data_IF_607066276564
#
_entry.id   IF_607066276564
#
_cell.length_a   1.000
_cell.length_b   1.000
_cell.length_c   1.000
_cell.angle_alpha   90.00
_cell.angle_beta   90.00
_cell.angle_gamma   90.00
#
_symmetry.space_group_name_H-M   'P 1'
#
loop_
_entity.id
_entity.type
_entity.pdbx_description
1 polymer ?
2 water ?
#
# COMPACT_ATOMS: atom_id res chain seq x y z
N UNK A 12 0.98 -25.97 22.28
CA UNK A 12 -0.06 -26.58 21.46
C UNK A 12 -0.46 -25.63 20.32
N UNK A 13 0.23 -25.74 19.19
CA UNK A 13 0.03 -24.82 18.09
C UNK A 13 0.56 -25.36 16.76
N UNK A 14 0.01 -24.86 15.66
CA UNK A 14 0.42 -25.29 14.32
C UNK A 14 1.60 -24.46 13.78
N UNK A 15 1.81 -24.54 12.48
CA UNK A 15 2.90 -23.80 11.84
C UNK A 15 2.37 -22.93 10.69
N UNK A 16 3.18 -21.99 10.24
CA UNK A 16 2.77 -21.08 9.16
C UNK A 16 2.62 -21.82 7.83
N UNK A 17 1.52 -21.55 7.13
CA UNK A 17 1.22 -22.22 5.87
C UNK A 17 0.56 -21.27 4.88
N UNK A 18 1.00 -21.34 3.63
CA UNK A 18 0.39 -20.54 2.58
C UNK A 18 -1.00 -21.07 2.26
N UNK A 19 -1.95 -20.16 2.10
CA UNK A 19 -3.35 -20.54 2.00
C UNK A 19 -4.08 -19.79 0.89
N UNK A 20 -4.86 -20.52 0.11
CA UNK A 20 -5.68 -19.92 -0.94
C UNK A 20 -7.12 -19.83 -0.47
N UNK A 21 -7.30 -19.70 0.83
CA UNK A 21 -8.63 -19.73 1.44
C UNK A 21 -9.55 -18.63 0.92
N UNK A 22 -8.97 -17.49 0.57
CA UNK A 22 -9.75 -16.36 0.07
C UNK A 22 -9.60 -16.19 -1.42
N UNK A 23 -9.81 -17.27 -2.17
CA UNK A 23 -9.74 -17.20 -3.63
C UNK A 23 -11.07 -16.78 -4.21
N UNK A 24 -11.02 -15.96 -5.27
CA UNK A 24 -12.23 -15.48 -5.92
C UNK A 24 -12.81 -16.51 -6.88
N UNK A 25 -14.15 -16.65 -6.90
CA UNK A 25 -14.84 -17.60 -7.75
C UNK A 25 -15.32 -16.96 -9.05
N UNK A 34 -19.78 -2.53 -22.06
CA UNK A 34 -19.73 -1.87 -23.35
C UNK A 34 -19.10 -0.48 -23.27
N UNK A 35 -17.99 -0.30 -23.98
CA UNK A 35 -17.23 0.95 -23.94
C UNK A 35 -17.50 1.83 -25.15
N UNK A 36 -17.23 3.12 -25.00
CA UNK A 36 -17.41 4.07 -26.08
C UNK A 36 -16.51 5.29 -25.84
N UNK A 37 -16.65 6.31 -26.67
CA UNK A 37 -15.84 7.51 -26.54
C UNK A 37 -16.22 8.32 -25.30
N UNK A 38 -17.50 8.30 -24.97
CA UNK A 38 -18.01 9.10 -23.86
C UNK A 38 -17.55 8.59 -22.49
N UNK A 39 -17.21 7.30 -22.43
CA UNK A 39 -16.77 6.69 -21.17
C UNK A 39 -15.36 7.12 -20.78
N UNK A 40 -14.59 7.65 -21.73
CA UNK A 40 -13.24 8.10 -21.45
C UNK A 40 -13.14 9.62 -21.53
N UNK A 41 -14.22 10.27 -21.93
CA UNK A 41 -14.21 11.70 -22.15
C UNK A 41 -14.53 12.49 -20.89
N UNK A 42 -14.56 11.81 -19.75
CA UNK A 42 -14.84 12.48 -18.49
C UNK A 42 -13.81 12.17 -17.42
N UNK A 43 -13.59 13.14 -16.54
CA UNK A 43 -12.76 12.95 -15.37
C UNK A 43 -13.47 13.56 -14.17
N UNK A 44 -14.43 12.82 -13.63
CA UNK A 44 -15.29 13.32 -12.56
C UNK A 44 -15.04 12.65 -11.22
N UNK A 45 -14.83 13.46 -10.19
CA UNK A 45 -14.58 12.95 -8.85
C UNK A 45 -15.88 12.74 -8.08
N UNK A 46 -16.16 11.50 -7.70
CA UNK A 46 -17.38 11.16 -6.98
C UNK A 46 -17.09 10.89 -5.51
N UNK A 47 -17.89 11.48 -4.61
CA UNK A 47 -17.71 11.27 -3.18
C UNK A 47 -18.05 9.85 -2.78
N UNK A 48 -17.17 9.21 -2.00
CA UNK A 48 -17.41 7.86 -1.52
C UNK A 48 -16.77 7.64 -0.15
N UNK A 49 -17.02 6.48 0.43
CA UNK A 49 -16.52 6.17 1.77
C UNK A 49 -15.01 5.99 1.78
N UNK A 50 -14.32 6.85 2.53
CA UNK A 50 -12.88 6.76 2.66
C UNK A 50 -12.13 7.56 1.63
N UNK A 51 -12.86 8.22 0.74
CA UNK A 51 -12.22 9.05 -0.27
C UNK A 51 -13.10 9.34 -1.46
N UNK A 52 -12.63 8.95 -2.64
CA UNK A 52 -13.35 9.26 -3.87
C UNK A 52 -13.30 8.14 -4.90
N UNK A 53 -14.31 8.13 -5.77
CA UNK A 53 -14.39 7.20 -6.87
C UNK A 53 -14.31 7.95 -8.20
N UNK A 54 -13.40 7.54 -9.07
CA UNK A 54 -13.33 8.10 -10.41
C UNK A 54 -13.59 7.01 -11.44
N UNK A 55 -14.60 7.21 -12.27
CA UNK A 55 -14.90 6.27 -13.34
C UNK A 55 -14.35 6.75 -14.68
N UNK A 56 -13.49 5.93 -15.26
CA UNK A 56 -12.93 6.22 -16.58
C UNK A 56 -12.79 4.92 -17.37
N UNK A 57 -13.44 4.88 -18.53
CA UNK A 57 -13.53 3.64 -19.27
C UNK A 57 -14.20 2.58 -18.42
N UNK A 58 -13.59 1.40 -18.35
CA UNK A 58 -14.10 0.33 -17.48
C UNK A 58 -13.32 0.28 -16.17
N UNK A 59 -12.50 1.28 -15.93
CA UNK A 59 -11.75 1.38 -14.68
C UNK A 59 -12.58 2.10 -13.63
N UNK A 60 -12.57 1.58 -12.41
CA UNK A 60 -13.12 2.31 -11.28
C UNK A 60 -12.02 2.56 -10.26
N UNK A 61 -11.55 3.80 -10.19
CA UNK A 61 -10.47 4.15 -9.29
C UNK A 61 -10.99 4.56 -7.93
N UNK A 62 -10.46 3.91 -6.89
CA UNK A 62 -10.79 4.27 -5.51
C UNK A 62 -9.64 5.04 -4.89
N UNK A 63 -9.79 6.36 -4.80
CA UNK A 63 -8.73 7.20 -4.26
C UNK A 63 -8.96 7.49 -2.78
N UNK A 64 -8.02 7.06 -1.93
CA UNK A 64 -8.12 7.27 -0.49
C UNK A 64 -7.79 8.69 -0.09
N UNK A 65 -8.54 9.23 0.87
CA UNK A 65 -8.27 10.57 1.39
C UNK A 65 -7.21 10.56 2.48
N UNK A 66 -6.23 9.69 2.33
CA UNK A 66 -5.16 9.56 3.32
C UNK A 66 -3.79 9.49 2.66
N UNK A 67 -2.77 9.94 3.39
CA UNK A 67 -1.43 10.05 2.85
C UNK A 67 -1.27 11.40 2.18
N UNK A 68 -2.30 12.23 2.31
CA UNK A 68 -2.32 13.54 1.67
C UNK A 68 -1.87 14.63 2.63
N UNK A 69 -2.10 14.41 3.93
CA UNK A 69 -1.69 15.38 4.94
C UNK A 69 -0.19 15.36 5.15
N UNK A 70 0.43 14.21 4.93
CA UNK A 70 1.86 14.05 5.12
C UNK A 70 2.65 14.91 4.15
N UNK A 71 2.21 14.93 2.88
CA UNK A 71 2.88 15.72 1.86
C UNK A 71 2.89 17.21 2.19
N UNK A 72 1.77 17.69 2.74
CA UNK A 72 1.64 19.10 3.10
C UNK A 72 2.55 19.46 4.26
N UNK A 73 2.60 18.59 5.27
CA UNK A 73 3.49 18.78 6.41
C UNK A 73 4.95 18.80 5.97
N UNK A 74 5.31 17.87 5.10
CA UNK A 74 6.67 17.79 4.57
C UNK A 74 7.03 19.05 3.79
N UNK A 75 6.04 19.65 3.14
CA UNK A 75 6.23 20.89 2.40
C UNK A 75 6.39 22.07 3.37
N UNK A 76 5.48 22.18 4.32
CA UNK A 76 5.48 23.27 5.29
C UNK A 76 6.52 23.10 6.40
N UNK A 77 7.21 21.96 6.39
CA UNK A 77 8.22 21.63 7.41
C UNK A 77 7.63 21.41 8.81
N UNK A 78 6.34 21.09 8.87
CA UNK A 78 5.67 20.78 10.13
C UNK A 78 5.88 19.32 10.54
N UNK A 79 7.13 18.87 10.56
CA UNK A 79 7.40 17.46 10.79
C UNK A 79 8.45 17.22 11.87
N UNK A 80 8.58 15.96 12.28
CA UNK A 80 9.63 15.55 13.20
C UNK A 80 10.92 15.33 12.42
N UNK A 81 12.08 15.47 13.09
CA UNK A 81 13.37 15.48 12.38
C UNK A 81 13.71 14.21 11.59
N UNK A 82 12.92 13.15 11.76
CA UNK A 82 13.19 11.90 11.04
C UNK A 82 12.87 12.00 9.55
N UNK A 83 12.19 13.07 9.17
CA UNK A 83 11.75 13.25 7.79
C UNK A 83 12.64 14.18 7.00
N UNK A 84 13.70 14.67 7.64
CA UNK A 84 14.58 15.66 7.02
C UNK A 84 15.36 15.13 5.82
N UNK A 85 15.75 13.86 5.84
CA UNK A 85 16.45 13.26 4.71
C UNK A 85 15.49 13.03 3.55
N UNK A 86 14.19 12.98 3.87
CA UNK A 86 13.17 12.82 2.86
C UNK A 86 12.92 14.17 2.19
N UNK A 87 12.88 15.23 3.01
CA UNK A 87 12.75 16.58 2.48
C UNK A 87 13.97 16.95 1.65
N UNK A 88 15.13 16.44 2.05
CA UNK A 88 16.37 16.72 1.32
C UNK A 88 16.48 15.94 0.02
N UNK A 89 16.08 14.67 0.04
CA UNK A 89 16.14 13.84 -1.15
C UNK A 89 15.22 14.40 -2.23
N UNK A 90 14.05 14.88 -1.80
CA UNK A 90 13.10 15.51 -2.70
C UNK A 90 13.06 17.01 -2.44
N UNK A 91 14.24 17.61 -2.36
CA UNK A 91 14.37 19.03 -2.08
C UNK A 91 13.66 19.89 -3.12
N UNK A 92 13.55 19.36 -4.33
CA UNK A 92 12.88 20.07 -5.41
C UNK A 92 11.36 20.06 -5.22
N UNK A 93 10.88 19.29 -4.25
CA UNK A 93 9.45 19.20 -3.99
C UNK A 93 9.04 19.82 -2.65
N UNK A 94 9.75 19.45 -1.58
CA UNK A 94 9.37 19.90 -0.24
C UNK A 94 10.15 21.12 0.22
N UNK A 95 11.32 21.34 -0.35
CA UNK A 95 12.14 22.50 0.00
C UNK A 95 12.25 23.44 -1.20
N UNK A 96 11.12 23.76 -1.81
CA UNK A 96 11.09 24.61 -2.99
C UNK A 96 9.89 25.55 -2.97
N UNK A 97 10.14 26.86 -2.87
CA UNK A 97 9.10 27.88 -2.76
C UNK A 97 8.13 27.87 -3.95
N UNK A 98 8.64 27.47 -5.11
CA UNK A 98 7.81 27.44 -6.32
C UNK A 98 7.32 26.05 -6.67
N UNK A 99 7.22 25.18 -5.67
CA UNK A 99 6.57 23.89 -5.85
C UNK A 99 5.15 23.95 -5.28
N UNK A 100 4.26 23.14 -5.82
CA UNK A 100 2.86 23.16 -5.44
C UNK A 100 2.30 21.75 -5.41
N UNK A 101 1.40 21.48 -4.46
CA UNK A 101 0.83 20.15 -4.29
C UNK A 101 -0.57 20.05 -4.87
N UNK A 102 -0.81 19.03 -5.68
CA UNK A 102 -2.15 18.76 -6.19
C UNK A 102 -2.73 17.53 -5.52
N UNK A 103 -4.05 17.47 -5.46
CA UNK A 103 -4.74 16.33 -4.86
C UNK A 103 -4.48 15.07 -5.67
N UNK A 104 -4.56 13.89 -5.03
CA UNK A 104 -4.28 12.63 -5.73
C UNK A 104 -5.20 12.40 -6.91
N UNK A 105 -6.35 13.10 -6.90
CA UNK A 105 -7.30 13.06 -7.99
C UNK A 105 -6.70 13.61 -9.28
N UNK A 106 -5.93 14.68 -9.16
CA UNK A 106 -5.30 15.30 -10.32
C UNK A 106 -3.97 14.63 -10.67
N UNK A 107 -3.32 14.05 -9.67
CA UNK A 107 -2.06 13.35 -9.89
C UNK A 107 -2.32 12.07 -10.67
N UNK A 108 -3.45 11.43 -10.39
CA UNK A 108 -3.89 10.25 -11.13
C UNK A 108 -4.19 10.63 -12.57
N UNK A 109 -4.72 11.84 -12.75
CA UNK A 109 -5.06 12.34 -14.08
C UNK A 109 -3.81 12.48 -14.94
N UNK A 110 -2.77 13.08 -14.37
CA UNK A 110 -1.48 13.21 -15.03
C UNK A 110 -0.92 11.83 -15.34
N UNK A 111 -0.90 10.96 -14.34
CA UNK A 111 -0.39 9.61 -14.48
C UNK A 111 -1.09 8.86 -15.62
N UNK A 112 -2.42 8.96 -15.66
CA UNK A 112 -3.19 8.32 -16.71
C UNK A 112 -2.90 8.96 -18.07
N UNK A 113 -2.62 10.25 -18.07
CA UNK A 113 -2.28 10.96 -19.28
C UNK A 113 -1.00 10.42 -19.89
N UNK A 114 -0.02 10.15 -19.02
CA UNK A 114 1.26 9.60 -19.44
C UNK A 114 1.06 8.17 -19.95
N UNK A 115 0.16 7.45 -19.29
CA UNK A 115 -0.14 6.06 -19.64
C UNK A 115 -0.58 5.93 -21.10
N UNK A 116 -1.41 6.87 -21.53
CA UNK A 116 -1.94 6.85 -22.89
C UNK A 116 -0.84 7.16 -23.92
N UNK A 117 0.30 7.64 -23.45
CA UNK A 117 1.43 7.92 -24.33
C UNK A 117 2.45 6.78 -24.34
N UNK A 118 2.08 5.66 -23.73
CA UNK A 118 2.95 4.48 -23.71
C UNK A 118 3.12 3.92 -25.11
N UNK A 119 4.36 3.68 -25.50
CA UNK A 119 4.68 3.22 -26.86
C UNK A 119 4.12 1.82 -27.16
N UNK A 120 4.21 0.92 -26.19
CA UNK A 120 3.67 -0.43 -26.35
C UNK A 120 2.15 -0.40 -26.58
N UNK A 121 1.51 0.65 -26.06
CA UNK A 121 0.09 0.85 -26.25
C UNK A 121 -0.19 1.49 -27.61
N UNK A 122 0.70 2.36 -28.04
CA UNK A 122 0.55 3.08 -29.30
C UNK A 122 0.60 2.16 -30.51
N UNK A 123 1.54 1.22 -30.49
CA UNK A 123 1.75 0.32 -31.63
C UNK A 123 0.64 -0.72 -31.74
N UNK A 124 -0.29 -0.71 -30.79
CA UNK A 124 -1.41 -1.64 -30.81
C UNK A 124 -2.69 -0.97 -31.32
N UNK A 125 -2.55 0.22 -31.89
CA UNK A 125 -3.70 0.98 -32.36
C UNK A 125 -3.64 1.30 -33.84
N UNK A 126 -4.60 2.09 -34.31
CA UNK A 126 -4.66 2.52 -35.71
C UNK A 126 -4.70 4.05 -35.73
N UNK A 127 -4.01 4.67 -36.70
CA UNK A 127 -3.93 6.14 -36.81
C UNK A 127 -5.26 6.88 -36.62
N UNK A 128 -6.36 6.26 -37.04
CA UNK A 128 -7.67 6.86 -36.84
C UNK A 128 -8.02 6.90 -35.36
N UNK A 129 -7.59 5.87 -34.65
CA UNK A 129 -7.84 5.76 -33.22
C UNK A 129 -6.69 6.38 -32.42
N UNK A 130 -5.48 6.34 -33.00
CA UNK A 130 -4.30 6.90 -32.35
C UNK A 130 -4.42 8.41 -32.15
N UNK A 131 -4.98 9.09 -33.15
CA UNK A 131 -5.16 10.53 -33.07
C UNK A 131 -6.16 10.89 -31.97
N UNK A 132 -7.17 10.05 -31.81
CA UNK A 132 -8.19 10.26 -30.78
C UNK A 132 -7.58 10.09 -29.40
N UNK A 133 -6.82 9.02 -29.22
CA UNK A 133 -6.15 8.73 -27.96
C UNK A 133 -5.19 9.85 -27.58
N UNK A 134 -4.46 10.35 -28.58
CA UNK A 134 -3.52 11.45 -28.36
C UNK A 134 -4.22 12.69 -27.85
N UNK A 135 -5.40 12.98 -28.40
CA UNK A 135 -6.19 14.12 -27.95
C UNK A 135 -6.59 13.94 -26.49
N UNK A 136 -6.98 12.73 -26.13
CA UNK A 136 -7.34 12.41 -24.75
C UNK A 136 -6.14 12.60 -23.82
N UNK A 137 -4.98 12.16 -24.29
CA UNK A 137 -3.76 12.25 -23.50
C UNK A 137 -3.41 13.70 -23.18
N UNK A 138 -3.43 14.56 -24.20
CA UNK A 138 -3.10 15.96 -24.02
C UNK A 138 -4.10 16.64 -23.11
N UNK A 139 -5.36 16.24 -23.23
CA UNK A 139 -6.42 16.76 -22.38
C UNK A 139 -6.20 16.38 -20.92
N UNK A 140 -5.82 15.12 -20.69
CA UNK A 140 -5.55 14.63 -19.34
C UNK A 140 -4.29 15.27 -18.75
N UNK A 141 -3.30 15.54 -19.59
CA UNK A 141 -2.02 16.07 -19.14
C UNK A 141 -1.99 17.59 -18.97
N UNK A 142 -2.63 18.31 -19.90
CA UNK A 142 -2.49 19.76 -19.94
C UNK A 142 -3.69 20.52 -19.39
N UNK A 143 -4.78 19.81 -19.13
CA UNK A 143 -6.00 20.46 -18.66
C UNK A 143 -6.47 19.89 -17.33
N UNK A 144 -7.43 20.58 -16.71
CA UNK A 144 -8.05 20.10 -15.48
C UNK A 144 -9.57 20.17 -15.60
N UNK A 145 -10.05 20.18 -16.84
CA UNK A 145 -11.49 20.19 -17.12
C UNK A 145 -12.09 18.79 -16.92
N UNK A 146 -13.32 18.73 -16.42
CA UNK A 146 -13.94 17.46 -16.10
C UNK A 146 -14.41 16.68 -17.33
N UNK A 147 -14.56 17.36 -18.45
CA UNK A 147 -15.03 16.69 -19.67
C UNK A 147 -14.39 17.26 -20.92
N UNK A 148 -14.25 16.41 -21.93
CA UNK A 148 -13.74 16.85 -23.22
C UNK A 148 -14.69 16.49 -24.36
N UNK A 149 -15.05 17.50 -25.15
CA UNK A 149 -15.92 17.29 -26.30
C UNK A 149 -15.14 17.34 -27.60
N UNK A 150 -15.08 16.21 -28.31
CA UNK A 150 -14.42 16.13 -29.59
C UNK A 150 -15.45 16.15 -30.70
N UNK A 151 -15.37 17.15 -31.57
CA UNK A 151 -16.30 17.30 -32.68
C UNK A 151 -16.30 16.07 -33.59
N UNK A 152 -17.49 15.60 -33.98
CA UNK A 152 -17.68 14.42 -34.84
C UNK A 152 -16.84 14.47 -36.11
N UNK A 153 -16.58 15.68 -36.61
CA UNK A 153 -15.70 15.87 -37.75
C UNK A 153 -14.34 15.24 -37.54
N UNK A 154 -13.75 15.48 -36.37
CA UNK A 154 -12.41 15.03 -36.04
C UNK A 154 -12.30 13.51 -36.04
N UNK A 155 -13.40 12.83 -35.75
CA UNK A 155 -13.43 11.37 -35.81
C UNK A 155 -13.41 10.92 -37.26
N UNK A 156 -12.26 10.45 -37.72
CA UNK A 156 -12.11 9.99 -39.09
C UNK A 156 -12.77 8.65 -39.31
N UNK A 157 -12.84 7.85 -38.24
CA UNK A 157 -13.38 6.50 -38.32
C UNK A 157 -14.40 6.26 -37.22
N UNK A 158 -15.15 5.18 -37.34
CA UNK A 158 -16.02 4.74 -36.26
C UNK A 158 -15.17 4.12 -35.16
N UNK A 159 -15.62 4.25 -33.93
CA UNK A 159 -14.89 3.69 -32.80
C UNK A 159 -15.67 2.55 -32.15
N UNK A 160 -15.11 1.34 -32.24
CA UNK A 160 -15.77 0.17 -31.69
C UNK A 160 -15.42 -0.03 -30.23
N UNK A 161 -16.18 -0.88 -29.55
CA UNK A 161 -15.92 -1.17 -28.14
C UNK A 161 -14.58 -1.89 -27.97
N UNK A 162 -14.21 -2.68 -28.98
CA UNK A 162 -12.99 -3.46 -28.92
C UNK A 162 -11.73 -2.62 -28.89
N UNK A 163 -11.71 -1.56 -29.69
CA UNK A 163 -10.58 -0.65 -29.72
C UNK A 163 -10.34 -0.03 -28.35
N UNK A 164 -11.43 0.34 -27.67
CA UNK A 164 -11.33 0.87 -26.32
C UNK A 164 -10.88 -0.19 -25.32
N UNK A 165 -11.33 -1.43 -25.51
CA UNK A 165 -10.95 -2.52 -24.62
C UNK A 165 -9.46 -2.76 -24.63
N UNK A 166 -8.86 -2.84 -25.81
CA UNK A 166 -7.43 -3.07 -25.91
C UNK A 166 -6.66 -1.82 -25.45
N UNK A 167 -7.33 -0.67 -25.47
CA UNK A 167 -6.75 0.53 -24.91
C UNK A 167 -6.69 0.41 -23.39
N UNK A 168 -7.74 -0.16 -22.79
CA UNK A 168 -7.77 -0.41 -21.36
C UNK A 168 -6.66 -1.39 -20.97
N UNK A 169 -6.46 -2.39 -21.83
CA UNK A 169 -5.40 -3.37 -21.62
C UNK A 169 -4.03 -2.69 -21.62
N UNK A 170 -3.87 -1.70 -22.49
CA UNK A 170 -2.63 -0.96 -22.57
C UNK A 170 -2.36 -0.20 -21.29
N UNK A 171 -3.42 0.37 -20.71
CA UNK A 171 -3.32 1.11 -19.46
C UNK A 171 -2.98 0.18 -18.30
N UNK A 172 -3.65 -0.97 -18.24
CA UNK A 172 -3.36 -1.95 -17.21
C UNK A 172 -1.91 -2.38 -17.30
N UNK A 173 -1.42 -2.51 -18.53
CA UNK A 173 -0.05 -2.91 -18.75
C UNK A 173 0.95 -1.84 -18.31
N UNK A 174 0.58 -0.58 -18.46
CA UNK A 174 1.44 0.51 -18.01
C UNK A 174 1.50 0.55 -16.49
N UNK A 175 0.37 0.29 -15.86
CA UNK A 175 0.31 0.20 -14.41
C UNK A 175 1.22 -0.92 -13.96
N UNK A 176 1.15 -2.04 -14.68
CA UNK A 176 1.94 -3.23 -14.38
C UNK A 176 3.43 -2.97 -14.48
N UNK A 177 3.82 -2.12 -15.43
CA UNK A 177 5.24 -1.80 -15.61
C UNK A 177 5.74 -0.86 -14.51
N UNK A 178 4.84 -0.04 -13.99
CA UNK A 178 5.17 0.86 -12.88
C UNK A 178 5.45 0.09 -11.60
N UNK A 179 4.91 -1.12 -11.51
CA UNK A 179 5.13 -1.95 -10.33
C UNK A 179 6.44 -2.73 -10.42
N UNK A 180 7.11 -2.63 -11.56
CA UNK A 180 8.42 -3.25 -11.71
C UNK A 180 9.52 -2.31 -11.23
N UNK A 181 9.14 -1.06 -11.01
CA UNK A 181 10.06 -0.09 -10.42
C UNK A 181 10.33 -0.49 -8.98
N UNK A 182 11.55 -0.27 -8.53
CA UNK A 182 11.88 -0.47 -7.14
C UNK A 182 11.62 0.83 -6.38
N UNK A 183 11.38 0.71 -5.09
CA UNK A 183 11.30 1.88 -4.22
C UNK A 183 12.67 2.56 -4.23
N UNK A 184 12.72 3.86 -3.96
CA UNK A 184 13.99 4.57 -3.86
C UNK A 184 14.96 3.82 -2.96
N UNK A 185 16.15 3.54 -3.49
CA UNK A 185 17.12 2.71 -2.81
C UNK A 185 18.54 3.20 -3.02
N UNK A 186 19.52 2.44 -2.53
CA UNK A 186 20.91 2.77 -2.73
C UNK A 186 21.68 1.65 -3.43
N UNK A 187 21.01 0.99 -4.38
CA UNK A 187 21.61 -0.11 -5.12
C UNK A 187 21.63 0.16 -6.61
N UNK A 188 21.36 1.41 -6.98
CA UNK A 188 21.37 1.80 -8.38
C UNK A 188 20.22 1.21 -9.17
N UNK A 189 19.21 0.70 -8.47
CA UNK A 189 18.04 0.12 -9.13
C UNK A 189 17.08 1.21 -9.56
N UNK A 190 16.50 1.07 -10.76
CA UNK A 190 15.57 2.05 -11.31
C UNK A 190 14.37 2.28 -10.38
N UNK A 191 14.15 3.53 -10.00
CA UNK A 191 13.05 3.87 -9.11
C UNK A 191 12.16 4.97 -9.67
N UNK A 192 12.43 5.36 -10.91
CA UNK A 192 11.67 6.43 -11.54
C UNK A 192 11.44 6.24 -13.04
N UNK A 193 10.30 6.71 -13.51
CA UNK A 193 10.00 6.76 -14.93
C UNK A 193 9.90 8.21 -15.37
N UNK A 194 10.78 8.61 -16.29
CA UNK A 194 10.77 9.98 -16.77
C UNK A 194 10.24 10.05 -18.20
N UNK A 195 9.54 11.13 -18.51
CA UNK A 195 9.07 11.37 -19.87
C UNK A 195 9.12 12.87 -20.20
N UNK A 196 9.83 13.20 -21.27
CA UNK A 196 9.96 14.59 -21.67
C UNK A 196 9.01 14.92 -22.81
N UNK A 197 8.28 16.03 -22.67
CA UNK A 197 7.33 16.45 -23.69
C UNK A 197 7.62 17.88 -24.14
N UNK A 198 6.64 18.53 -24.74
CA UNK A 198 6.81 19.91 -25.19
C UNK A 198 6.84 20.87 -24.00
N UNK A 199 8.05 21.27 -23.62
CA UNK A 199 8.25 22.21 -22.54
C UNK A 199 7.68 21.72 -21.21
N UNK A 200 7.69 20.41 -21.02
CA UNK A 200 7.09 19.82 -19.83
C UNK A 200 7.73 18.48 -19.51
N UNK A 201 8.27 18.36 -18.30
CA UNK A 201 8.89 17.13 -17.86
C UNK A 201 8.08 16.47 -16.75
N UNK A 202 7.83 15.18 -16.89
CA UNK A 202 7.03 14.45 -15.91
C UNK A 202 7.80 13.27 -15.33
N UNK A 203 7.91 13.23 -14.00
CA UNK A 203 8.66 12.18 -13.33
C UNK A 203 7.75 11.42 -12.38
N UNK A 204 7.75 10.09 -12.49
CA UNK A 204 7.00 9.24 -11.56
C UNK A 204 7.95 8.43 -10.70
N UNK A 205 7.97 8.69 -9.41
CA UNK A 205 8.90 8.03 -8.51
C UNK A 205 8.19 7.12 -7.50
N UNK A 206 8.64 5.87 -7.43
CA UNK A 206 8.02 4.90 -6.52
C UNK A 206 8.59 5.00 -5.11
N UNK A 207 7.74 5.43 -4.18
CA UNK A 207 8.11 5.45 -2.76
C UNK A 207 7.36 4.34 -2.04
N UNK A 208 7.59 4.23 -0.73
CA UNK A 208 6.93 3.20 0.08
C UNK A 208 5.41 3.33 0.07
N UNK A 209 4.92 4.57 0.01
CA UNK A 209 3.49 4.83 0.12
C UNK A 209 2.78 4.84 -1.23
N UNK A 210 3.55 4.79 -2.31
CA UNK A 210 2.96 4.76 -3.63
C UNK A 210 3.84 5.38 -4.71
N UNK A 211 3.25 6.24 -5.52
CA UNK A 211 3.96 6.82 -6.65
C UNK A 211 3.92 8.35 -6.64
N UNK A 212 5.10 8.94 -6.57
CA UNK A 212 5.22 10.39 -6.58
C UNK A 212 5.18 10.89 -8.01
N UNK A 213 4.15 11.67 -8.33
CA UNK A 213 3.99 12.23 -9.67
C UNK A 213 4.32 13.72 -9.65
N UNK A 214 5.40 14.10 -10.32
CA UNK A 214 5.76 15.51 -10.42
C UNK A 214 5.85 15.99 -11.86
N UNK A 215 5.48 17.25 -12.09
CA UNK A 215 5.56 17.85 -13.41
C UNK A 215 6.32 19.18 -13.36
N UNK A 216 7.37 19.28 -14.15
CA UNK A 216 8.18 20.49 -14.16
C UNK A 216 7.97 21.31 -15.44
N UNK A 217 7.87 22.63 -15.29
CA UNK A 217 7.71 23.52 -16.44
C UNK A 217 8.65 24.72 -16.35
N UNK A 218 8.52 25.64 -17.30
CA UNK A 218 9.31 26.86 -17.30
C UNK A 218 8.45 28.12 -17.45
N UNK A 230 12.38 30.94 -15.54
CA UNK A 230 11.37 30.39 -14.65
C UNK A 230 11.42 28.86 -14.62
N UNK A 231 11.13 28.29 -13.46
CA UNK A 231 11.15 26.84 -13.29
C UNK A 231 10.19 26.42 -12.19
N UNK A 232 8.98 26.05 -12.58
CA UNK A 232 7.96 25.65 -11.62
C UNK A 232 7.77 24.13 -11.61
N UNK A 233 7.28 23.61 -10.49
CA UNK A 233 7.03 22.18 -10.37
C UNK A 233 5.76 21.90 -9.56
N UNK A 234 4.99 20.91 -10.02
CA UNK A 234 3.77 20.51 -9.34
C UNK A 234 3.85 19.01 -9.04
N UNK A 235 3.51 18.62 -7.81
CA UNK A 235 3.60 17.22 -7.44
C UNK A 235 2.44 16.72 -6.56
N UNK A 236 2.23 15.41 -6.61
CA UNK A 236 1.20 14.76 -5.83
C UNK A 236 1.54 13.31 -5.60
N UNK A 237 0.69 12.61 -4.86
CA UNK A 237 0.94 11.21 -4.54
C UNK A 237 -0.26 10.35 -4.94
N UNK A 238 0.02 9.28 -5.67
CA UNK A 238 -0.99 8.29 -5.99
C UNK A 238 -0.75 7.04 -5.15
N UNK A 239 -1.69 6.75 -4.25
CA UNK A 239 -1.56 5.61 -3.34
C UNK A 239 -1.47 4.31 -4.12
N UNK A 240 -0.62 3.41 -3.64
CA UNK A 240 -0.35 2.14 -4.30
C UNK A 240 -1.60 1.31 -4.56
N UNK A 241 -2.60 1.45 -3.69
CA UNK A 241 -3.83 0.68 -3.79
C UNK A 241 -4.65 1.04 -5.02
N UNK A 242 -4.56 2.31 -5.42
CA UNK A 242 -5.29 2.82 -6.58
C UNK A 242 -4.91 2.06 -7.84
N UNK A 243 -3.61 1.77 -7.98
CA UNK A 243 -3.11 1.14 -9.19
C UNK A 243 -3.02 -0.38 -9.03
N UNK A 244 -2.76 -0.84 -7.81
CA UNK A 244 -2.63 -2.26 -7.53
C UNK A 244 -3.89 -3.01 -7.95
N UNK A 245 -5.03 -2.42 -7.62
CA UNK A 245 -6.34 -2.96 -7.98
C UNK A 245 -6.48 -3.14 -9.49
N UNK A 246 -5.83 -2.28 -10.25
CA UNK A 246 -5.92 -2.29 -11.71
C UNK A 246 -4.58 -2.58 -12.36
N UNK A 247 -3.75 -3.39 -11.71
CA UNK A 247 -2.42 -3.68 -12.24
C UNK A 247 -2.36 -5.04 -12.91
N UNK A 248 -3.26 -5.93 -12.52
CA UNK A 248 -3.33 -7.26 -13.11
C UNK A 248 -4.44 -7.35 -14.17
N UNK A 249 -4.30 -8.29 -15.09
CA UNK A 249 -5.28 -8.46 -16.17
C UNK A 249 -6.63 -8.92 -15.62
N UNK A 250 -6.58 -9.66 -14.51
CA UNK A 250 -7.79 -10.15 -13.85
C UNK A 250 -8.52 -9.03 -13.13
N UNK A 251 -9.84 -9.16 -13.04
CA UNK A 251 -10.68 -8.12 -12.44
C UNK A 251 -10.41 -7.96 -10.93
N UNK A 252 -10.71 -9.01 -10.17
CA UNK A 252 -10.47 -9.01 -8.74
C UNK A 252 -11.51 -8.26 -7.94
N UNK A 253 -11.13 -7.81 -6.75
CA UNK A 253 -12.04 -7.15 -5.84
C UNK A 253 -11.41 -5.87 -5.26
N UNK A 254 -12.23 -4.84 -5.02
CA UNK A 254 -11.78 -3.48 -4.71
C UNK A 254 -10.88 -3.33 -3.47
N UNK A 255 -11.12 -4.14 -2.44
CA UNK A 255 -10.35 -3.99 -1.20
C UNK A 255 -8.87 -4.31 -1.42
N UNK B 16 9.64 7.58 -23.02
CA UNK B 16 9.89 7.39 -21.59
C UNK B 16 10.86 6.25 -21.35
N UNK B 17 11.60 6.32 -20.24
CA UNK B 17 12.57 5.30 -19.91
C UNK B 17 12.84 5.22 -18.40
N UNK B 18 13.31 4.07 -17.95
CA UNK B 18 13.66 3.87 -16.55
C UNK B 18 14.97 4.59 -16.24
N UNK B 19 15.00 5.28 -15.10
CA UNK B 19 16.20 5.99 -14.68
C UNK B 19 16.18 6.27 -13.18
N UNK B 20 17.37 6.30 -12.57
CA UNK B 20 17.49 6.55 -11.14
C UNK B 20 17.78 8.02 -10.89
N UNK B 21 16.80 8.74 -10.35
CA UNK B 21 16.95 10.16 -10.09
C UNK B 21 16.95 10.47 -8.60
N UNK B 22 16.14 9.74 -7.85
CA UNK B 22 16.01 9.98 -6.42
C UNK B 22 16.58 8.85 -5.57
N UNK B 23 17.41 8.01 -6.20
CA UNK B 23 18.06 6.93 -5.46
C UNK B 23 18.99 7.45 -4.37
N UNK B 24 19.08 6.70 -3.29
CA UNK B 24 19.87 7.09 -2.13
C UNK B 24 21.35 6.86 -2.35
N UNK B 25 22.20 7.63 -1.65
CA UNK B 25 23.66 7.43 -1.72
C UNK B 25 24.10 6.25 -0.86
N UNK B 26 25.01 5.44 -1.38
CA UNK B 26 25.50 4.28 -0.65
C UNK B 26 26.30 4.69 0.59
N UNK B 35 24.59 -1.33 21.56
CA UNK B 35 23.33 -0.76 21.10
C UNK B 35 22.18 -1.05 22.05
N UNK B 36 20.99 -0.56 21.72
CA UNK B 36 19.84 -0.62 22.61
C UNK B 36 19.18 -2.00 22.61
N UNK B 37 19.69 -2.90 23.44
CA UNK B 37 19.21 -4.28 23.49
C UNK B 37 17.80 -4.38 24.10
N UNK B 38 17.52 -3.56 25.10
CA UNK B 38 16.23 -3.61 25.81
C UNK B 38 15.07 -3.03 25.01
N UNK B 39 15.36 -2.53 23.81
CA UNK B 39 14.33 -1.97 22.94
C UNK B 39 13.38 -3.06 22.44
N UNK B 40 13.84 -4.30 22.46
CA UNK B 40 13.03 -5.44 22.05
C UNK B 40 11.91 -5.72 23.05
N UNK B 41 12.06 -5.22 24.26
CA UNK B 41 11.08 -5.46 25.31
C UNK B 41 10.13 -4.28 25.44
N UNK B 42 10.31 -3.27 24.60
CA UNK B 42 9.46 -2.08 24.63
C UNK B 42 8.54 -2.02 23.40
N UNK B 43 7.35 -1.46 23.60
CA UNK B 43 6.43 -1.18 22.51
C UNK B 43 5.99 0.26 22.60
N UNK B 44 6.76 1.15 21.98
CA UNK B 44 6.54 2.59 22.12
C UNK B 44 5.66 3.17 21.02
N UNK B 45 4.36 3.26 21.29
CA UNK B 45 3.43 3.88 20.36
C UNK B 45 3.25 5.36 20.70
N UNK B 46 3.26 6.20 19.67
CA UNK B 46 3.04 7.63 19.86
C UNK B 46 2.48 8.26 18.61
N UNK B 47 1.45 9.10 18.77
CA UNK B 47 0.77 9.74 17.64
C UNK B 47 1.72 10.60 16.83
N UNK B 48 1.56 10.59 15.51
CA UNK B 48 2.38 11.42 14.64
C UNK B 48 1.58 11.86 13.42
N UNK B 49 2.26 12.51 12.49
CA UNK B 49 1.59 13.07 11.32
C UNK B 49 0.96 11.99 10.47
N UNK B 50 -0.37 12.00 10.41
CA UNK B 50 -1.11 11.04 9.61
C UNK B 50 -1.33 9.71 10.30
N UNK B 51 -0.96 9.62 11.57
CA UNK B 51 -1.19 8.40 12.33
C UNK B 51 -0.31 8.24 13.55
N UNK B 52 0.42 7.13 13.60
CA UNK B 52 1.24 6.81 14.77
C UNK B 52 2.66 6.39 14.40
N UNK B 53 3.53 6.43 15.39
CA UNK B 53 4.86 5.85 15.27
C UNK B 53 5.03 4.80 16.36
N UNK B 54 5.44 3.61 15.97
CA UNK B 54 5.75 2.58 16.95
C UNK B 54 7.20 2.16 16.82
N UNK B 55 7.92 2.27 17.94
CA UNK B 55 9.31 1.85 18.00
C UNK B 55 9.44 0.52 18.72
N UNK B 56 10.05 -0.44 18.06
CA UNK B 56 10.35 -1.73 18.66
C UNK B 56 11.64 -2.25 18.07
N UNK B 57 12.57 -2.65 18.94
CA UNK B 57 13.90 -2.99 18.49
C UNK B 57 14.51 -1.77 17.83
N UNK B 58 15.12 -1.95 16.68
CA UNK B 58 15.64 -0.82 15.91
C UNK B 58 14.72 -0.47 14.74
N UNK B 59 13.47 -0.93 14.83
CA UNK B 59 12.47 -0.57 13.81
C UNK B 59 11.71 0.66 14.24
N UNK B 60 11.47 1.56 13.30
CA UNK B 60 10.55 2.66 13.51
C UNK B 60 9.38 2.51 12.55
N UNK B 61 8.22 2.13 13.08
CA UNK B 61 7.05 1.91 12.24
C UNK B 61 6.22 3.18 12.08
N UNK B 62 5.84 3.48 10.84
CA UNK B 62 4.97 4.61 10.55
C UNK B 62 3.58 4.12 10.15
N UNK B 63 2.63 4.21 11.08
CA UNK B 63 1.29 3.68 10.88
C UNK B 63 0.29 4.78 10.53
N UNK B 64 -0.28 4.72 9.31
CA UNK B 64 -1.30 5.65 8.84
C UNK B 64 -2.70 5.34 9.37
N UNK B 65 -3.59 6.33 9.30
CA UNK B 65 -4.98 6.19 9.70
C UNK B 65 -5.83 5.55 8.61
N UNK B 66 -5.17 5.02 7.59
CA UNK B 66 -5.85 4.56 6.38
C UNK B 66 -6.73 3.33 6.57
N UNK B 67 -7.96 3.40 6.07
CA UNK B 67 -8.81 2.24 5.97
C UNK B 67 -9.79 2.04 7.10
N UNK B 68 -9.59 2.75 8.20
CA UNK B 68 -10.41 2.59 9.39
C UNK B 68 -11.88 2.94 9.14
N UNK B 69 -12.11 4.02 8.42
CA UNK B 69 -13.48 4.43 8.10
C UNK B 69 -14.11 3.41 7.16
N UNK B 70 -13.36 2.97 6.16
CA UNK B 70 -13.83 1.99 5.20
C UNK B 70 -14.15 0.64 5.85
N UNK B 71 -13.24 0.16 6.71
CA UNK B 71 -13.43 -1.12 7.38
C UNK B 71 -14.72 -1.16 8.19
N UNK B 72 -15.01 -0.07 8.88
CA UNK B 72 -16.21 0.01 9.69
C UNK B 72 -17.46 0.01 8.80
N UNK B 73 -17.40 0.73 7.69
CA UNK B 73 -18.53 0.81 6.77
C UNK B 73 -18.83 -0.54 6.10
N UNK B 74 -17.78 -1.30 5.80
CA UNK B 74 -17.94 -2.60 5.15
C UNK B 74 -18.67 -3.64 6.01
N UNK B 75 -18.81 -3.35 7.31
CA UNK B 75 -19.58 -4.24 8.18
C UNK B 75 -21.07 -4.00 8.01
N UNK B 76 -21.41 -2.94 7.28
CA UNK B 76 -22.79 -2.68 6.93
C UNK B 76 -23.14 -3.38 5.63
N UNK B 77 -24.41 -3.73 5.47
CA UNK B 77 -24.87 -4.33 4.22
C UNK B 77 -25.41 -3.28 3.27
N UNK B 78 -25.41 -2.03 3.71
CA UNK B 78 -25.91 -0.94 2.88
C UNK B 78 -24.76 -0.23 2.19
N UNK B 79 -23.94 -1.01 1.48
CA UNK B 79 -22.82 -0.48 0.72
C UNK B 79 -23.14 -0.61 -0.76
N UNK B 80 -22.53 0.24 -1.57
CA UNK B 80 -22.68 0.17 -3.01
C UNK B 80 -22.27 -1.22 -3.51
N UNK B 81 -22.93 -1.71 -4.57
CA UNK B 81 -22.75 -3.07 -5.10
C UNK B 81 -21.30 -3.50 -5.29
N UNK B 82 -20.41 -2.57 -5.54
CA UNK B 82 -19.00 -2.90 -5.80
C UNK B 82 -18.30 -3.50 -4.58
N UNK B 83 -18.86 -3.30 -3.40
CA UNK B 83 -18.23 -3.79 -2.18
C UNK B 83 -18.83 -5.09 -1.67
N UNK B 84 -19.94 -5.50 -2.27
CA UNK B 84 -20.65 -6.69 -1.78
C UNK B 84 -19.84 -7.97 -1.96
N UNK B 85 -19.06 -8.02 -3.04
CA UNK B 85 -18.19 -9.17 -3.28
C UNK B 85 -17.18 -9.30 -2.14
N UNK B 86 -16.65 -8.15 -1.72
CA UNK B 86 -15.68 -8.12 -0.62
C UNK B 86 -16.31 -8.63 0.67
N UNK B 87 -17.52 -8.17 0.97
CA UNK B 87 -18.25 -8.62 2.15
C UNK B 87 -18.51 -10.12 2.11
N UNK B 88 -18.81 -10.64 0.92
CA UNK B 88 -19.05 -12.07 0.75
C UNK B 88 -17.78 -12.89 0.94
N UNK B 89 -16.68 -12.41 0.38
CA UNK B 89 -15.41 -13.10 0.51
C UNK B 89 -14.99 -13.22 1.97
N UNK B 90 -15.17 -12.15 2.73
CA UNK B 90 -14.87 -12.15 4.16
C UNK B 90 -16.14 -12.06 4.99
N UNK B 91 -16.99 -13.08 4.87
CA UNK B 91 -18.27 -13.11 5.57
C UNK B 91 -18.13 -13.05 7.08
N UNK B 92 -17.23 -13.87 7.61
CA UNK B 92 -17.01 -13.95 9.06
C UNK B 92 -16.51 -12.63 9.63
N UNK B 93 -15.99 -11.76 8.76
CA UNK B 93 -15.50 -10.46 9.19
C UNK B 93 -16.54 -9.35 9.00
N UNK B 94 -17.13 -9.28 7.81
CA UNK B 94 -18.00 -8.17 7.47
C UNK B 94 -19.49 -8.47 7.64
N UNK B 95 -19.88 -9.72 7.39
CA UNK B 95 -21.27 -10.11 7.53
C UNK B 95 -21.50 -10.85 8.86
N UNK B 96 -20.65 -10.52 9.83
CA UNK B 96 -20.81 -10.98 11.20
C UNK B 96 -20.67 -9.78 12.13
N UNK B 97 -21.78 -9.33 12.71
CA UNK B 97 -21.79 -8.12 13.54
C UNK B 97 -20.96 -8.26 14.82
N UNK B 98 -20.74 -9.50 15.25
CA UNK B 98 -20.02 -9.75 16.50
C UNK B 98 -18.51 -9.53 16.40
N UNK B 99 -17.98 -9.59 15.19
CA UNK B 99 -16.54 -9.36 14.99
C UNK B 99 -16.22 -7.89 15.23
N UNK B 100 -15.06 -7.62 15.83
CA UNK B 100 -14.68 -6.26 16.15
C UNK B 100 -13.40 -5.83 15.46
N UNK B 101 -13.37 -4.57 15.04
CA UNK B 101 -12.22 -4.02 14.33
C UNK B 101 -11.21 -3.43 15.30
N UNK B 102 -9.94 -3.78 15.11
CA UNK B 102 -8.88 -3.25 15.96
C UNK B 102 -8.05 -2.23 15.19
N UNK B 103 -7.40 -1.33 15.92
CA UNK B 103 -6.54 -0.32 15.33
C UNK B 103 -5.39 -0.98 14.58
N UNK B 104 -4.91 -0.33 13.52
CA UNK B 104 -3.82 -0.88 12.71
C UNK B 104 -2.53 -1.15 13.49
N UNK B 105 -2.24 -0.35 14.51
CA UNK B 105 -1.03 -0.58 15.31
C UNK B 105 -1.15 -1.82 16.21
N UNK B 106 -2.38 -2.19 16.53
CA UNK B 106 -2.63 -3.42 17.26
C UNK B 106 -2.51 -4.60 16.31
N UNK B 107 -2.87 -4.38 15.05
CA UNK B 107 -2.77 -5.41 14.03
C UNK B 107 -1.31 -5.63 13.66
N UNK B 108 -0.52 -4.56 13.68
CA UNK B 108 0.90 -4.66 13.43
C UNK B 108 1.55 -5.45 14.55
N UNK B 109 1.10 -5.19 15.77
CA UNK B 109 1.62 -5.86 16.96
C UNK B 109 1.40 -7.35 16.83
N UNK B 110 0.21 -7.73 16.39
CA UNK B 110 -0.15 -9.12 16.15
C UNK B 110 0.74 -9.72 15.08
N UNK B 111 0.97 -8.96 14.02
CA UNK B 111 1.79 -9.40 12.90
C UNK B 111 3.22 -9.66 13.36
N UNK B 112 3.73 -8.78 14.21
CA UNK B 112 5.07 -8.93 14.76
C UNK B 112 5.18 -10.18 15.63
N UNK B 113 4.12 -10.48 16.38
CA UNK B 113 4.09 -11.67 17.21
C UNK B 113 4.26 -12.93 16.38
N UNK B 114 3.60 -12.93 15.22
CA UNK B 114 3.72 -14.04 14.28
C UNK B 114 5.14 -14.16 13.73
N UNK B 115 5.73 -13.02 13.36
CA UNK B 115 7.07 -12.98 12.77
C UNK B 115 8.11 -13.57 13.71
N UNK B 116 7.96 -13.28 15.01
CA UNK B 116 8.89 -13.82 16.00
C UNK B 116 8.85 -15.34 16.09
N UNK B 117 7.80 -15.96 15.57
CA UNK B 117 7.71 -17.41 15.61
C UNK B 117 8.07 -18.04 14.27
N UNK B 118 8.59 -17.24 13.34
CA UNK B 118 9.01 -17.74 12.03
C UNK B 118 10.08 -18.83 12.17
N UNK B 119 9.88 -19.94 11.46
CA UNK B 119 10.78 -21.10 11.56
C UNK B 119 12.20 -20.80 11.08
N UNK B 120 12.33 -19.84 10.18
CA UNK B 120 13.63 -19.51 9.62
C UNK B 120 14.41 -18.64 10.59
N UNK B 121 13.68 -17.97 11.49
CA UNK B 121 14.31 -17.10 12.48
C UNK B 121 14.78 -17.85 13.72
N UNK B 122 13.97 -18.81 14.16
CA UNK B 122 14.22 -19.53 15.40
C UNK B 122 15.18 -20.69 15.20
N UNK B 123 15.78 -20.72 14.02
CA UNK B 123 16.62 -21.85 13.66
C UNK B 123 18.09 -21.54 13.99
N UNK B 124 18.43 -20.27 14.02
CA UNK B 124 19.80 -19.84 14.32
C UNK B 124 19.93 -19.13 15.66
N UNK B 125 18.88 -19.23 16.48
CA UNK B 125 18.90 -18.65 17.82
C UNK B 125 19.37 -19.68 18.83
N UNK B 126 20.10 -19.22 19.85
CA UNK B 126 20.46 -20.07 20.97
C UNK B 126 19.21 -20.33 21.81
N UNK B 127 19.07 -21.55 22.33
CA UNK B 127 17.88 -22.03 23.06
C UNK B 127 17.42 -21.09 24.17
N UNK B 128 18.36 -20.52 24.92
CA UNK B 128 18.02 -19.58 25.97
C UNK B 128 17.32 -18.35 25.43
N UNK B 129 17.86 -17.78 24.36
CA UNK B 129 17.27 -16.61 23.73
C UNK B 129 16.01 -16.99 22.97
N UNK B 130 15.97 -18.22 22.47
CA UNK B 130 14.78 -18.72 21.78
C UNK B 130 13.58 -18.70 22.71
N UNK B 131 13.79 -19.04 23.97
CA UNK B 131 12.72 -19.03 24.95
C UNK B 131 12.32 -17.60 25.31
N UNK B 132 13.28 -16.69 25.23
CA UNK B 132 12.99 -15.27 25.43
C UNK B 132 12.10 -14.76 24.31
N UNK B 133 12.48 -15.09 23.07
CA UNK B 133 11.69 -14.74 21.89
C UNK B 133 10.27 -15.26 22.03
N UNK B 134 10.13 -16.44 22.63
CA UNK B 134 8.83 -17.03 22.87
C UNK B 134 8.00 -16.16 23.82
N UNK B 135 8.63 -15.70 24.89
CA UNK B 135 7.96 -14.81 25.83
C UNK B 135 7.56 -13.50 25.16
N UNK B 136 8.47 -12.95 24.35
CA UNK B 136 8.19 -11.71 23.61
C UNK B 136 7.01 -11.90 22.68
N UNK B 137 7.01 -13.02 21.97
CA UNK B 137 5.95 -13.33 21.02
C UNK B 137 4.59 -13.39 21.69
N UNK B 138 4.52 -14.06 22.83
CA UNK B 138 3.27 -14.17 23.58
C UNK B 138 2.81 -12.79 24.07
N UNK B 139 3.77 -11.97 24.48
CA UNK B 139 3.50 -10.62 24.94
C UNK B 139 2.90 -9.76 23.84
N UNK B 140 3.40 -9.93 22.62
CA UNK B 140 2.91 -9.14 21.49
C UNK B 140 1.53 -9.60 21.03
N UNK B 141 1.27 -10.91 21.12
CA UNK B 141 0.01 -11.46 20.63
C UNK B 141 -1.14 -11.31 21.63
N UNK B 142 -0.83 -11.46 22.91
CA UNK B 142 -1.88 -11.51 23.94
C UNK B 142 -2.06 -10.22 24.72
N UNK B 143 -1.06 -9.35 24.71
CA UNK B 143 -1.12 -8.12 25.50
C UNK B 143 -1.09 -6.87 24.64
N UNK B 144 -1.37 -5.73 25.27
CA UNK B 144 -1.31 -4.44 24.61
C UNK B 144 -0.45 -3.48 25.42
N UNK B 145 0.18 -4.01 26.45
CA UNK B 145 1.05 -3.22 27.32
C UNK B 145 2.30 -2.79 26.57
N UNK B 146 2.86 -1.65 26.98
CA UNK B 146 4.00 -1.06 26.27
C UNK B 146 5.33 -1.72 26.63
N UNK B 147 5.34 -2.50 27.70
CA UNK B 147 6.58 -3.14 28.14
C UNK B 147 6.39 -4.55 28.67
N UNK B 148 7.39 -5.40 28.43
CA UNK B 148 7.47 -6.71 29.03
C UNK B 148 8.73 -6.75 29.88
N UNK B 149 8.63 -7.24 31.10
CA UNK B 149 9.79 -7.27 31.99
C UNK B 149 10.37 -8.67 32.12
N UNK B 150 11.58 -8.84 31.59
CA UNK B 150 12.29 -10.11 31.68
C UNK B 150 13.53 -9.94 32.55
N UNK B 151 13.80 -10.93 33.39
CA UNK B 151 14.93 -10.87 34.32
C UNK B 151 16.27 -10.61 33.61
N UNK B 152 17.05 -9.67 34.14
CA UNK B 152 18.36 -9.32 33.57
C UNK B 152 19.33 -10.50 33.59
N UNK B 153 19.02 -11.51 34.40
CA UNK B 153 19.84 -12.71 34.46
C UNK B 153 19.78 -13.49 33.15
N UNK B 154 18.58 -13.61 32.59
CA UNK B 154 18.40 -14.31 31.33
C UNK B 154 18.86 -13.47 30.16
N UNK B 155 18.59 -12.17 30.23
CA UNK B 155 19.00 -11.24 29.19
C UNK B 155 20.52 -11.09 29.13
N UNK B 156 21.15 -11.18 30.30
CA UNK B 156 22.57 -10.94 30.42
C UNK B 156 23.45 -12.03 29.83
N UNK B 157 22.84 -13.16 29.50
CA UNK B 157 23.60 -14.26 28.90
C UNK B 157 23.06 -14.66 27.54
N UNK B 158 21.78 -14.40 27.30
CA UNK B 158 21.13 -14.86 26.07
C UNK B 158 20.89 -13.74 25.06
N UNK B 159 20.61 -12.53 25.54
CA UNK B 159 20.40 -11.40 24.65
C UNK B 159 21.73 -10.73 24.29
N UNK B 160 22.45 -11.33 23.35
CA UNK B 160 23.72 -10.77 22.90
C UNK B 160 23.49 -9.88 21.68
N UNK B 161 24.53 -9.17 21.25
CA UNK B 161 24.43 -8.32 20.08
C UNK B 161 24.12 -9.15 18.84
N UNK B 162 24.76 -10.31 18.74
CA UNK B 162 24.51 -11.25 17.66
C UNK B 162 23.04 -11.67 17.59
N UNK B 163 22.49 -12.04 18.74
CA UNK B 163 21.09 -12.47 18.82
C UNK B 163 20.13 -11.33 18.51
N UNK B 164 20.49 -10.12 18.90
CA UNK B 164 19.70 -8.94 18.55
C UNK B 164 19.73 -8.72 17.05
N UNK B 165 20.92 -8.81 16.47
CA UNK B 165 21.10 -8.62 15.04
C UNK B 165 20.28 -9.61 14.24
N UNK B 166 20.39 -10.89 14.63
CA UNK B 166 19.66 -11.95 13.96
C UNK B 166 18.16 -11.76 14.09
N UNK B 167 17.71 -11.36 15.27
CA UNK B 167 16.31 -11.13 15.52
C UNK B 167 15.71 -10.09 14.59
N UNK B 168 16.42 -8.98 14.41
CA UNK B 168 15.97 -7.92 13.52
C UNK B 168 16.00 -8.39 12.06
N UNK B 169 17.08 -9.08 11.68
CA UNK B 169 17.20 -9.60 10.32
C UNK B 169 16.09 -10.60 9.99
N UNK B 170 15.69 -11.38 10.99
CA UNK B 170 14.62 -12.35 10.82
C UNK B 170 13.27 -11.71 10.56
N UNK B 171 12.97 -10.64 11.30
CA UNK B 171 11.69 -9.95 11.15
C UNK B 171 11.59 -9.27 9.79
N UNK B 172 12.69 -8.66 9.34
CA UNK B 172 12.74 -8.06 8.02
C UNK B 172 12.52 -9.14 6.96
N UNK B 173 13.10 -10.30 7.20
CA UNK B 173 12.94 -11.44 6.28
C UNK B 173 11.50 -11.90 6.19
N UNK B 174 10.81 -11.91 7.33
CA UNK B 174 9.41 -12.31 7.36
C UNK B 174 8.54 -11.29 6.63
N UNK B 175 8.85 -10.01 6.81
CA UNK B 175 8.13 -8.95 6.11
C UNK B 175 8.31 -9.14 4.62
N UNK B 176 9.53 -9.48 4.23
CA UNK B 176 9.86 -9.67 2.82
C UNK B 176 9.12 -10.83 2.18
N UNK B 177 8.96 -11.92 2.92
CA UNK B 177 8.26 -13.08 2.38
C UNK B 177 6.75 -12.86 2.35
N UNK B 178 6.27 -11.92 3.16
CA UNK B 178 4.86 -11.52 3.11
C UNK B 178 4.53 -10.85 1.78
N UNK B 179 5.53 -10.21 1.18
CA UNK B 179 5.34 -9.57 -0.11
C UNK B 179 5.43 -10.55 -1.27
N UNK B 180 5.71 -11.82 -0.95
CA UNK B 180 5.64 -12.85 -1.97
C UNK B 180 4.20 -13.30 -2.14
N UNK B 181 3.35 -12.97 -1.17
CA UNK B 181 1.93 -13.26 -1.25
C UNK B 181 1.26 -12.46 -2.36
N UNK B 182 0.35 -13.09 -3.08
CA UNK B 182 -0.46 -12.40 -4.07
C UNK B 182 -1.71 -11.84 -3.42
N UNK B 183 -2.18 -10.71 -3.92
CA UNK B 183 -3.48 -10.19 -3.52
C UNK B 183 -4.52 -11.24 -3.91
N UNK B 184 -5.65 -11.25 -3.20
CA UNK B 184 -6.70 -12.22 -3.48
C UNK B 184 -7.05 -12.27 -4.96
N UNK B 185 -7.11 -13.47 -5.50
CA UNK B 185 -7.25 -13.66 -6.93
C UNK B 185 -8.17 -14.83 -7.25
N UNK B 186 -8.41 -15.04 -8.54
CA UNK B 186 -9.29 -16.11 -8.99
C UNK B 186 -8.53 -17.20 -9.72
N UNK B 187 -7.21 -17.22 -9.56
CA UNK B 187 -6.37 -18.22 -10.23
C UNK B 187 -5.39 -18.95 -9.30
N UNK B 188 -5.93 -19.44 -8.18
CA UNK B 188 -5.20 -20.36 -7.31
C UNK B 188 -3.82 -19.95 -6.84
N UNK B 189 -3.69 -18.69 -6.43
CA UNK B 189 -2.42 -18.20 -5.91
C UNK B 189 -2.53 -17.93 -4.42
N UNK B 190 -1.50 -18.33 -3.66
CA UNK B 190 -1.43 -18.16 -2.20
C UNK B 190 -1.60 -16.71 -1.80
N UNK B 191 -2.76 -16.39 -1.25
CA UNK B 191 -3.08 -15.02 -0.89
C UNK B 191 -3.05 -14.81 0.61
N UNK B 192 -2.79 -15.88 1.36
CA UNK B 192 -2.85 -15.81 2.81
C UNK B 192 -1.77 -16.63 3.49
N UNK B 193 -1.51 -16.30 4.76
CA UNK B 193 -0.67 -17.10 5.63
C UNK B 193 -1.44 -17.40 6.91
N UNK B 194 -1.64 -18.67 7.21
CA UNK B 194 -2.35 -19.05 8.42
C UNK B 194 -1.41 -19.66 9.44
N UNK B 195 -1.74 -19.48 10.71
CA UNK B 195 -0.93 -20.03 11.78
C UNK B 195 -1.76 -20.14 13.06
N UNK B 196 -1.43 -21.13 13.89
CA UNK B 196 -2.01 -21.20 15.23
C UNK B 196 -0.93 -20.87 16.25
N UNK B 197 -1.24 -19.99 17.19
CA UNK B 197 -0.29 -19.58 18.21
C UNK B 197 -0.99 -19.31 19.53
N UNK B 198 -0.57 -20.02 20.58
CA UNK B 198 -1.12 -19.86 21.93
C UNK B 198 -2.64 -19.89 22.00
N UNK B 199 -3.26 -20.79 21.25
CA UNK B 199 -4.69 -20.99 21.32
C UNK B 199 -5.53 -19.97 20.57
N UNK B 200 -5.00 -19.44 19.48
CA UNK B 200 -5.79 -18.54 18.63
C UNK B 200 -5.34 -18.55 17.18
N UNK B 201 -6.27 -18.86 16.29
CA UNK B 201 -5.99 -18.96 14.86
C UNK B 201 -5.77 -17.59 14.24
N UNK B 202 -4.59 -17.38 13.68
CA UNK B 202 -4.26 -16.09 13.07
C UNK B 202 -4.11 -16.23 11.55
N UNK B 203 -4.78 -15.35 10.81
CA UNK B 203 -4.74 -15.38 9.35
C UNK B 203 -4.39 -14.01 8.77
N UNK B 204 -3.31 -13.97 7.99
CA UNK B 204 -2.88 -12.74 7.32
C UNK B 204 -3.10 -12.83 5.81
N UNK B 205 -3.93 -11.94 5.29
CA UNK B 205 -4.26 -11.96 3.87
C UNK B 205 -3.88 -10.64 3.18
N UNK B 206 -3.25 -10.75 2.02
CA UNK B 206 -2.89 -9.56 1.27
C UNK B 206 -4.05 -9.06 0.42
N UNK B 207 -4.44 -7.80 0.65
CA UNK B 207 -5.42 -7.14 -0.18
C UNK B 207 -4.76 -5.99 -0.92
N UNK B 208 -5.52 -5.26 -1.73
CA UNK B 208 -4.97 -4.12 -2.47
C UNK B 208 -4.43 -3.01 -1.56
N UNK B 209 -5.05 -2.87 -0.40
CA UNK B 209 -4.71 -1.79 0.52
C UNK B 209 -3.55 -2.15 1.44
N UNK B 210 -3.27 -3.44 1.56
CA UNK B 210 -2.21 -3.91 2.43
C UNK B 210 -2.51 -5.29 2.93
N UNK B 211 -2.28 -5.51 4.22
CA UNK B 211 -2.45 -6.84 4.79
C UNK B 211 -3.55 -6.88 5.82
N UNK B 212 -4.56 -7.69 5.56
CA UNK B 212 -5.66 -7.87 6.50
C UNK B 212 -5.24 -8.88 7.55
N UNK B 213 -5.15 -8.43 8.79
CA UNK B 213 -4.74 -9.31 9.89
C UNK B 213 -5.97 -9.73 10.71
N UNK B 214 -6.24 -11.03 10.70
CA UNK B 214 -7.44 -11.58 11.32
C UNK B 214 -7.10 -12.58 12.42
N UNK B 215 -7.75 -12.45 13.57
CA UNK B 215 -7.51 -13.38 14.68
C UNK B 215 -8.80 -13.99 15.21
N UNK B 216 -8.87 -15.32 15.24
CA UNK B 216 -9.99 -16.02 15.83
C UNK B 216 -9.57 -16.64 17.15
N UNK B 217 -10.07 -16.10 18.25
CA UNK B 217 -9.65 -16.53 19.58
C UNK B 217 -10.84 -16.95 20.45
N UNK B 218 -10.54 -17.29 21.69
CA UNK B 218 -11.58 -17.60 22.67
C UNK B 218 -11.51 -16.60 23.81
N UNK B 219 -12.59 -15.83 23.98
CA UNK B 219 -12.64 -14.82 25.03
C UNK B 219 -13.15 -15.41 26.35
N UNK B 220 -12.52 -15.00 27.43
CA UNK B 220 -12.90 -15.45 28.77
C UNK B 220 -13.52 -14.30 29.56
N UNK B 221 -14.85 -14.30 29.67
CA UNK B 221 -15.55 -13.23 30.37
C UNK B 221 -15.90 -13.62 31.81
N UNK B 222 -15.52 -12.77 32.76
CA UNK B 222 -15.78 -13.02 34.16
C UNK B 222 -17.18 -12.59 34.58
N UNK B 226 -19.34 -16.40 37.47
CA UNK B 226 -19.31 -17.54 36.56
C UNK B 226 -18.47 -17.25 35.32
N UNK B 227 -17.55 -18.15 35.02
CA UNK B 227 -16.65 -18.01 33.86
C UNK B 227 -17.30 -18.51 32.58
N UNK B 228 -17.31 -17.68 31.55
CA UNK B 228 -17.93 -18.04 30.28
C UNK B 228 -16.96 -17.91 29.10
N UNK B 229 -16.85 -18.96 28.31
CA UNK B 229 -15.95 -18.96 27.16
C UNK B 229 -16.72 -18.87 25.85
N UNK B 230 -16.28 -17.99 24.95
CA UNK B 230 -16.97 -17.78 23.69
C UNK B 230 -16.00 -17.54 22.54
N UNK B 231 -16.43 -17.86 21.33
CA UNK B 231 -15.63 -17.61 20.14
C UNK B 231 -15.61 -16.13 19.83
N UNK B 232 -14.42 -15.59 19.63
CA UNK B 232 -14.25 -14.16 19.36
C UNK B 232 -13.45 -13.93 18.09
N UNK B 233 -13.82 -12.90 17.33
CA UNK B 233 -13.12 -12.58 16.09
C UNK B 233 -12.77 -11.10 16.01
N UNK B 234 -11.48 -10.81 15.87
CA UNK B 234 -11.03 -9.44 15.67
C UNK B 234 -10.24 -9.37 14.38
N UNK B 235 -10.16 -8.18 13.79
CA UNK B 235 -9.37 -7.99 12.59
C UNK B 235 -9.01 -6.53 12.37
N UNK B 236 -7.88 -6.30 11.72
CA UNK B 236 -7.42 -4.97 11.40
C UNK B 236 -6.70 -4.97 10.08
N UNK B 237 -6.30 -3.79 9.62
CA UNK B 237 -5.64 -3.65 8.33
C UNK B 237 -4.32 -2.92 8.47
N UNK B 238 -3.22 -3.61 8.14
CA UNK B 238 -1.91 -2.97 8.13
C UNK B 238 -1.57 -2.52 6.72
N UNK B 239 -1.37 -1.21 6.55
CA UNK B 239 -1.07 -0.64 5.25
C UNK B 239 0.27 -1.15 4.73
N UNK B 240 0.33 -1.36 3.43
CA UNK B 240 1.50 -1.92 2.76
C UNK B 240 2.80 -1.17 3.07
N UNK B 241 2.71 0.16 3.10
CA UNK B 241 3.89 1.01 3.34
C UNK B 241 4.56 0.75 4.69
N UNK B 242 3.75 0.39 5.68
CA UNK B 242 4.26 0.06 7.01
C UNK B 242 5.33 -1.01 6.98
N UNK B 243 5.10 -2.04 6.17
CA UNK B 243 6.01 -3.18 6.09
C UNK B 243 7.03 -3.04 4.96
N UNK B 244 6.65 -2.32 3.91
CA UNK B 244 7.53 -2.17 2.75
C UNK B 244 8.79 -1.37 3.12
N UNK B 245 8.62 -0.47 4.07
CA UNK B 245 9.74 0.31 4.59
C UNK B 245 10.81 -0.59 5.22
N UNK B 246 10.40 -1.76 5.68
CA UNK B 246 11.32 -2.66 6.39
C UNK B 246 11.35 -4.07 5.80
N UNK B 247 11.24 -4.17 4.47
CA UNK B 247 11.17 -5.48 3.82
C UNK B 247 12.39 -5.75 2.95
N UNK B 248 13.15 -4.70 2.65
CA UNK B 248 14.34 -4.84 1.83
C UNK B 248 15.60 -4.52 2.62
N UNK B 252 16.45 2.60 4.26
CA UNK B 252 16.01 3.54 3.24
C UNK B 252 15.33 4.75 3.84
N UNK B 253 14.26 5.20 3.20
CA UNK B 253 13.51 6.35 3.67
C UNK B 253 12.07 5.99 4.06
N UNK B 254 11.51 6.69 5.05
CA UNK B 254 10.16 6.41 5.54
C UNK B 254 9.05 6.76 4.54
N UNK B 255 9.34 7.59 3.55
CA UNK B 255 8.33 7.97 2.58
C UNK B 255 8.04 6.82 1.61
#
# INVERSE_FOLDING_TARGET
MAHHHHHHVDDDDKMAELSTRYNLPANVTENSINLDLNSTARWIKEPSVGGWTVKWGNFVFHIPNTGMTLLHHLKSNFVVPEWQQTRNLFSHLFKNPKSTIIEPFLALRILLGVALKDQELQQSLIPGFRSIVHMLSEWLLLEVTSAIHISPNLLGIYLTSDMFKILMAGVKNFFNKMFTLHVVNDHGKPSSIEIKLTGQQIIITRVNMGFLVEVRRIDIEPCCGETVLSESVVFGLVAEAVLREHSQMEKGQPLNLTQYMNSKIAI
MAHHHHHHVDDDDKMAELSTRYNLPANVTENSINLDLNSTARWIKEPSVGGWTVKWGNFVFHIPNTGMTLLHHLKSNFVVPEWQQTRNLFSHLFKNPKSTIIEPFLALRILLGVALKDQELQQSLIPGFRSIVHMLSEWLLLEVTSAIHISPNLLGIYLTSDMFKILMAGVKNFFNKMFTLHVVNDHGKPSSIEIKLTGQQIIITRVNMGFLVEVRRIDIEPCCGETVLSESVVFGLVAEAVLREHSQMEKGQPLNLTQYMNSKIAI
#
